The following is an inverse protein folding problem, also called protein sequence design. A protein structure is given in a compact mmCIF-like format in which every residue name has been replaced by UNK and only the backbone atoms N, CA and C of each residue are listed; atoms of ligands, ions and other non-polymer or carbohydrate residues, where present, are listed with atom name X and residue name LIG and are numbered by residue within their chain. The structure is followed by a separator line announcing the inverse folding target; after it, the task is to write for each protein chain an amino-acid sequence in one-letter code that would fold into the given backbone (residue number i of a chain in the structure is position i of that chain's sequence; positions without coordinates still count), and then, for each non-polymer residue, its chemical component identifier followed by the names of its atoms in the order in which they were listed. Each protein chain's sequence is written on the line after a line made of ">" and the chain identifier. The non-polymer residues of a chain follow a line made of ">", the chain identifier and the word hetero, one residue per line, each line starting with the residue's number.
data_IF_763748514314
#
_entry.id   IF_763748514314
#
_cell.length_a   1.000
_cell.length_b   1.000
_cell.length_c   1.000
_cell.angle_alpha   90.00
_cell.angle_beta   90.00
_cell.angle_gamma   90.00
#
_symmetry.space_group_name_H-M   'P 1'
#
loop_
_entity.id
_entity.type
_entity.pdbx_description
1 polymer ?
#
# COMPACT_ATOMS: atom_id res chain seq x y z
N UNK A 1 22.97 7.07 5.47
CA UNK A 1 23.06 9.03 5.99
C UNK A 1 23.48 10.18 5.41
N UNK A 2 24.85 9.75 5.52
CA UNK A 2 25.94 10.67 4.59
C UNK A 2 25.78 11.00 3.15
N UNK A 3 25.06 9.68 2.86
CA UNK A 3 24.91 9.38 1.18
C UNK A 3 24.09 10.44 0.23
N UNK A 4 22.52 10.21 1.65
CA UNK A 4 21.16 11.31 1.86
C UNK A 4 22.04 12.61 1.71
N UNK A 5 22.55 13.11 2.40
CA UNK A 5 22.85 14.06 3.03
C UNK A 5 23.55 15.04 2.00
N UNK A 6 24.73 14.19 1.26
CA UNK A 6 25.21 14.64 -0.14
C UNK A 6 24.46 14.80 -1.24
N UNK A 7 23.40 13.96 -1.61
CA UNK A 7 22.86 13.95 -2.82
C UNK A 7 21.82 15.03 -2.52
N UNK A 8 21.11 15.70 -1.57
CA UNK A 8 20.40 16.20 -1.11
C UNK A 8 21.17 17.57 -1.08
N UNK A 9 22.23 18.20 -0.67
CA UNK A 9 22.99 19.25 -0.71
C UNK A 9 23.45 19.25 -2.87
N UNK A 10 23.67 18.41 -3.67
CA UNK A 10 24.08 18.42 -4.61
C UNK A 10 22.91 18.84 -5.45
N UNK A 11 21.25 18.30 -4.89
CA UNK A 11 19.89 18.43 -5.61
C UNK A 11 19.17 20.07 -5.22
N UNK A 12 19.92 20.74 -4.03
CA UNK A 12 19.66 21.86 -3.67
C UNK A 12 18.05 21.34 -2.84
N UNK A 13 17.89 20.36 -2.33
CA UNK A 13 16.69 19.44 -1.30
C UNK A 13 16.55 20.09 -0.66
N UNK A 14 15.83 20.79 -0.23
CA UNK A 14 14.70 21.92 1.05
C UNK A 14 14.05 20.32 2.21
N UNK A 15 13.85 20.66 3.39
CA UNK A 15 13.58 19.80 4.37
C UNK A 15 11.69 20.24 3.77
N UNK A 16 11.51 20.97 2.96
CA UNK A 16 10.11 21.16 2.74
C UNK A 16 9.23 20.38 1.78
N UNK A 17 10.52 20.10 0.85
CA UNK A 17 10.61 19.30 -0.45
C UNK A 17 9.89 17.73 -0.07
N UNK A 18 10.24 16.72 1.15
CA UNK A 18 9.71 16.05 1.67
C UNK A 18 8.56 15.91 1.94
N UNK A 19 7.44 14.78 1.99
CA UNK A 19 5.70 14.82 2.54
C UNK A 19 5.79 13.53 3.10
N UNK A 20 5.32 14.10 4.13
CA UNK A 20 4.80 13.03 5.05
C UNK A 20 4.14 11.56 4.50
N UNK A 21 3.99 10.07 3.94
CA UNK A 21 3.57 9.10 3.92
C UNK A 21 3.34 8.14 5.40
N UNK A 22 2.23 7.29 5.07
CA UNK A 22 2.52 6.06 5.82
C UNK A 22 1.81 5.63 4.85
N UNK A 23 2.36 4.17 4.90
CA UNK A 23 1.51 3.09 4.19
C UNK A 23 1.20 1.76 4.92
N UNK A 24 -0.02 1.77 4.98
CA UNK A 24 -0.49 0.55 5.53
C UNK A 24 -0.92 -0.69 5.15
N UNK A 25 0.10 -1.86 5.16
CA UNK A 25 0.42 -2.76 4.47
C UNK A 25 -0.76 -4.03 4.87
N UNK A 26 -1.08 -4.73 4.18
CA UNK A 26 -1.99 -5.96 4.46
C UNK A 26 -1.59 -7.26 3.96
N UNK A 27 -2.38 -8.43 4.48
CA UNK A 27 -1.86 -9.66 4.23
C UNK A 27 -2.56 -10.62 5.01
N UNK A 28 -2.86 -11.88 4.25
CA UNK A 28 -3.28 -13.01 4.95
C UNK A 28 -2.77 -13.49 6.15
N UNK A 29 -2.77 -14.23 7.19
CA UNK A 29 -1.94 -14.85 8.23
C UNK A 29 -1.22 -15.83 7.40
N UNK A 30 -1.16 -16.63 6.50
CA UNK A 30 -0.49 -17.27 5.76
C UNK A 30 0.17 -16.38 4.80
N UNK A 31 0.35 -15.60 4.84
CA UNK A 31 0.92 -14.47 3.44
C UNK A 31 0.84 -14.63 2.23
N UNK A 32 -0.31 -14.81 1.49
CA UNK A 32 -0.82 -15.74 0.22
C UNK A 32 -0.63 -14.28 -0.52
N UNK A 33 -0.85 -12.87 -0.36
CA UNK A 33 0.07 -11.72 -1.31
C UNK A 33 1.31 -12.20 -1.56
N UNK A 34 1.97 -12.40 -0.55
CA UNK A 34 3.15 -12.35 -0.72
C UNK A 34 4.13 -13.45 -1.83
N UNK A 35 3.01 -14.71 -1.44
CA UNK A 35 3.07 -15.58 -2.49
C UNK A 35 2.80 -15.71 -3.83
N UNK A 36 1.96 -14.70 -4.14
CA UNK A 36 1.19 -13.92 -5.30
C UNK A 36 2.38 -13.45 -5.86
N UNK A 37 3.09 -12.63 -4.98
CA UNK A 37 3.99 -11.55 -5.63
C UNK A 37 3.44 -10.40 -5.82
N UNK A 38 2.57 -10.23 -5.24
CA UNK A 38 1.70 -9.07 -4.90
C UNK A 38 1.75 -8.92 -3.71
N UNK A 39 1.58 -7.09 -3.37
CA UNK A 39 1.58 -6.62 -2.49
C UNK A 39 0.08 -5.44 -2.02
N UNK A 40 -0.71 -5.41 -1.10
CA UNK A 40 -1.97 -4.24 -0.91
C UNK A 40 -1.23 -3.84 0.09
N UNK A 41 -1.68 -2.03 -0.09
CA UNK A 41 -1.59 -1.28 1.21
C UNK A 41 -2.56 -0.12 0.90
N UNK A 42 -2.88 0.17 2.37
CA UNK A 42 -3.12 1.38 1.50
C UNK A 42 -2.45 2.58 2.25
N UNK A 43 -2.10 3.85 0.87
CA UNK A 43 -1.63 4.56 1.16
C UNK A 43 -2.03 6.02 1.79
N UNK A 44 -1.65 6.87 2.98
CA UNK A 44 -1.87 7.87 3.34
C UNK A 44 -0.82 9.19 3.13
N UNK A 45 -1.35 10.23 2.30
CA UNK A 45 -0.47 11.11 1.48
C UNK A 45 -0.89 12.85 1.78
N UNK A 46 -0.44 13.98 2.08
CA UNK A 46 -1.85 15.22 2.06
C UNK A 46 -2.59 14.56 1.99
N UNK A 47 -3.46 14.10 3.37
CA UNK A 47 -4.60 13.76 3.93
C UNK A 47 -5.64 12.90 2.38
N UNK A 48 -5.02 11.99 1.15
CA UNK A 48 -5.82 11.45 0.60
C UNK A 48 -5.06 10.10 0.93
N UNK A 49 -6.22 8.84 0.66
CA UNK A 49 -5.90 7.74 1.10
C UNK A 49 -6.51 7.13 -0.34
N UNK A 50 -5.27 5.79 -0.29
CA UNK A 50 -5.42 5.64 -1.51
C UNK A 50 -5.23 3.80 -1.52
N UNK A 51 -6.33 2.82 -1.68
CA UNK A 51 -6.05 1.45 -1.58
C UNK A 51 -5.20 1.00 -3.01
N UNK A 52 -3.91 0.63 -2.79
CA UNK A 52 -3.40 0.01 -3.56
C UNK A 52 -2.77 -1.32 -4.03
N UNK A 53 -3.20 -1.74 -5.02
CA UNK A 53 -3.12 -3.42 -5.23
C UNK A 53 -1.60 -3.41 -6.34
N UNK A 54 -0.68 -3.92 -5.74
CA UNK A 54 0.45 -4.48 -6.69
C UNK A 54 0.85 -5.90 -7.31
N UNK A 55 0.65 -5.84 -8.14
CA UNK A 55 1.08 -7.62 -8.58
C UNK A 55 2.04 -7.26 -9.35
N UNK A 56 3.64 -8.77 -9.59
CA UNK A 56 4.13 -8.65 -10.48
C UNK A 56 3.76 -9.96 -11.19
N UNK A 57 3.76 -9.86 -12.58
CA UNK A 57 3.30 -10.76 -13.63
C UNK A 57 4.27 -12.04 -13.40
N UNK A 58 4.44 -13.08 -14.01
CA UNK A 58 5.39 -14.16 -14.43
C UNK A 58 6.63 -13.34 -15.39
N UNK A 59 6.35 -13.21 -16.25
CA UNK A 59 7.27 -11.99 -16.81
C UNK A 59 8.29 -10.69 -16.19
N UNK A 60 7.64 -10.22 -15.54
CA UNK A 60 7.89 -9.73 -14.12
C UNK A 60 7.81 -8.04 -14.58
N UNK A 61 6.58 -7.91 -15.00
CA UNK A 61 5.92 -6.64 -15.83
C UNK A 61 4.97 -6.27 -14.20
N UNK A 62 4.88 -5.59 -13.46
CA UNK A 62 4.38 -4.51 -12.51
C UNK A 62 3.12 -4.03 -12.58
N UNK A 63 2.13 -4.50 -12.89
CA UNK A 63 0.42 -3.68 -12.40
C UNK A 63 0.10 -3.44 -11.03
N UNK A 64 -0.12 -2.14 -11.48
CA UNK A 64 -0.57 -1.61 -10.06
C UNK A 64 -2.44 -1.41 -10.29
N UNK A 65 -3.14 -1.55 -9.60
CA UNK A 65 -4.67 -0.72 -9.36
C UNK A 65 -4.62 -0.12 -8.08
N UNK A 66 -5.30 1.25 -8.33
CA UNK A 66 -5.46 2.24 -7.20
C UNK A 66 -7.03 2.45 -7.39
N UNK A 67 -7.53 2.58 -5.85
CA UNK A 67 -8.80 2.51 -5.50
C UNK A 67 -8.77 4.04 -4.71
N UNK A 68 -9.28 5.33 -4.81
CA UNK A 68 -9.30 6.30 -3.79
C UNK A 68 -10.38 5.45 -3.03
N UNK A 69 -10.09 5.87 -1.20
CA UNK A 69 -10.51 6.32 -0.56
C UNK A 69 -11.11 7.14 0.56
N UNK A 70 -12.34 7.05 0.95
CA UNK A 70 -12.65 8.24 1.89
C UNK A 70 -11.60 7.82 2.76
N UNK A 71 -11.94 8.45 4.08
CA UNK A 71 -11.19 8.26 5.57
C UNK A 71 -11.51 7.43 6.16
N UNK A 72 -13.54 7.33 6.14
CA UNK A 72 -13.87 6.14 7.13
C UNK A 72 -13.95 5.21 6.42
N UNK A 73 -13.94 4.19 4.86
CA UNK A 73 -13.55 3.45 4.67
C UNK A 73 -12.09 3.15 4.96
N UNK A 74 -11.00 4.05 4.95
CA UNK A 74 -9.77 3.44 4.91
C UNK A 74 -9.86 3.08 6.73
N UNK A 75 -9.95 3.80 7.64
CA UNK A 75 -10.05 3.81 8.83
C UNK A 75 -10.59 2.33 9.58
N UNK A 76 -11.95 1.93 8.59
CA UNK A 76 -12.40 0.59 9.02
C UNK A 76 -12.01 0.04 8.33
N UNK A 77 -11.11 -0.20 7.11
CA UNK A 77 -9.88 -1.12 6.97
C UNK A 77 -9.20 -1.53 7.99
N UNK A 78 -8.69 -0.90 8.28
CA UNK A 78 -7.41 -0.57 9.20
C UNK A 78 -8.02 -1.20 10.17
N UNK A 79 -9.32 -1.00 10.82
CA UNK A 79 -9.49 -1.67 12.05
C UNK A 79 -10.11 -2.50 12.09
N UNK A 80 -10.30 -3.51 10.99
CA UNK A 80 -10.53 -5.01 10.16
C UNK A 80 -12.30 -4.86 10.43
N UNK A 81 -13.15 -3.57 11.02
CA UNK A 81 -14.57 -3.02 10.93
C UNK A 81 -15.44 -3.63 9.11
N UNK A 82 -14.55 -3.10 7.91
CA UNK A 82 -14.64 -3.12 6.56
C UNK A 82 -13.91 -4.56 6.06
N UNK A 83 -14.18 -4.97 4.89
CA UNK A 83 -13.02 -6.09 4.08
C UNK A 83 -13.05 -5.11 2.83
N UNK A 84 -11.99 -5.38 1.90
CA UNK A 84 -12.23 -4.44 0.74
C UNK A 84 -13.12 -5.01 -0.29
N UNK A 85 -13.56 -3.98 -0.71
CA UNK A 85 -14.46 -4.53 -2.11
C UNK A 85 -13.91 -3.70 -3.55
N UNK A 86 -14.73 -4.02 -4.11
CA UNK A 86 -14.66 -3.35 -5.77
C UNK A 86 -13.88 -3.67 -6.72
N UNK A 87 -13.06 -3.31 -7.76
CA UNK A 87 -12.05 -3.92 -8.38
C UNK A 87 -10.86 -4.61 -7.97
N UNK A 88 -10.16 -4.15 -6.67
CA UNK A 88 -9.42 -4.77 -5.87
C UNK A 88 -9.56 -5.84 -5.54
N UNK A 89 -11.03 -6.20 -5.22
CA UNK A 89 -11.60 -6.95 -4.18
C UNK A 89 -11.80 -8.57 -5.18
N UNK A 90 -11.79 -8.12 -6.16
CA UNK A 90 -12.11 -9.09 -7.55
C UNK A 90 -10.88 -9.54 -7.97
N UNK A 91 -9.84 -8.66 -8.11
CA UNK A 91 -8.94 -9.06 -8.84
C UNK A 91 -8.01 -10.38 -7.37
N UNK A 92 -8.24 -9.73 -6.02
CA UNK A 92 -7.68 -10.71 -4.80
C UNK A 92 -8.38 -11.76 -4.73
N UNK A 93 -9.43 -11.92 -5.15
CA UNK A 93 -10.10 -13.34 -5.54
C UNK A 93 -9.55 -14.00 -7.06
N UNK A 94 -9.60 -13.75 -8.14
CA UNK A 94 -8.87 -14.05 -9.00
C UNK A 94 -7.53 -15.24 -9.01
N UNK A 95 -6.69 -14.58 -8.24
CA UNK A 95 -5.36 -14.56 -7.41
C UNK A 95 -5.31 -15.56 -6.42
N UNK A 96 -6.55 -15.60 -5.59
CA UNK A 96 -6.67 -17.35 -4.72
C UNK A 96 -6.24 -16.27 -3.37
N UNK A 97 -6.41 -15.29 -3.07
CA UNK A 97 -6.68 -14.04 -2.13
C UNK A 97 -7.92 -13.61 -1.58
N UNK A 98 -8.41 -14.56 -0.39
CA UNK A 98 -9.60 -14.11 -0.10
C UNK A 98 -9.76 -12.57 1.00
N UNK A 99 -10.68 -11.71 0.47
CA UNK A 99 -10.60 -10.49 1.20
C UNK A 99 -10.96 -10.11 2.68
N UNK A 100 -11.79 -11.25 3.07
CA UNK A 100 -12.04 -11.62 4.09
C UNK A 100 -10.93 -11.96 5.19
N UNK A 101 -9.73 -12.46 4.89
CA UNK A 101 -8.81 -12.99 5.44
C UNK A 101 -7.74 -12.02 5.60
N UNK A 102 -7.98 -10.92 4.85
CA UNK A 102 -7.03 -9.68 4.65
C UNK A 102 -6.53 -9.32 6.16
N UNK A 103 -5.65 -8.87 6.32
CA UNK A 103 -5.53 -8.02 7.72
C UNK A 103 -4.24 -7.30 7.73
N UNK A 104 -4.81 -6.48 8.71
CA UNK A 104 -3.53 -4.97 8.42
C UNK A 104 -1.90 -5.63 9.26
N UNK A 105 -0.85 -5.63 8.78
CA UNK A 105 -0.07 -6.15 9.23
C UNK A 105 1.17 -5.26 9.86
N UNK A 106 1.06 -3.70 9.51
CA UNK A 106 1.55 -2.81 9.88
C UNK A 106 1.52 -1.49 9.19
N UNK A 107 2.35 -0.63 9.55
CA UNK A 107 3.02 0.85 9.10
C UNK A 107 4.39 1.29 8.74
N UNK A 108 4.30 1.77 7.52
CA UNK A 108 5.44 2.06 7.16
C UNK A 108 5.28 3.64 7.03
N UNK A 109 6.11 4.64 8.05
CA UNK A 109 5.89 6.06 7.73
C UNK A 109 7.24 6.40 7.37
N UNK A 110 6.98 7.32 6.24
CA UNK A 110 7.95 7.49 5.54
C UNK A 110 7.75 9.47 5.61
N UNK A 111 9.06 10.24 5.96
CA UNK A 111 9.04 11.41 6.44
C UNK A 111 10.25 12.49 5.53
#
# INVERSE_FOLDING_TARGET
>A
KEEFDRIRQVFHIDDHAFEHQENHYFDTPQFLLKDKRAALRIRVKNGNYTLTLKQTTAQGVLLETHEQLTKEEADALLNGTAMVQGPIAQILQEIGVPPEQLRHFGTLATD
#
